data_IF_182977607746
#
_entry.id   IF_182977607746
#
_cell.length_a   1.000
_cell.length_b   1.000
_cell.length_c   1.000
_cell.angle_alpha   90.00
_cell.angle_beta   90.00
_cell.angle_gamma   90.00
#
_symmetry.space_group_name_H-M   'P 1'
#
loop_
_entity.id
_entity.type
_entity.pdbx_description
1 polymer ?
#
# COMPACT_ATOMS: atom_id res chain seq x y z
N UNK A 1 -11.64 1.92 -29.06
CA UNK A 1 -12.16 2.32 -27.34
C UNK A 1 -10.67 1.28 -26.66
N UNK A 2 -10.66 1.92 -25.84
CA UNK A 2 -9.45 1.18 -24.65
C UNK A 2 -9.95 0.01 -23.74
N UNK A 3 -9.34 -0.45 -24.13
CA UNK A 3 -9.10 -1.77 -22.83
C UNK A 3 -8.94 -1.54 -21.56
N UNK A 4 -9.78 -1.69 -20.93
CA UNK A 4 -9.87 -1.74 -18.62
C UNK A 4 -10.16 -3.19 -18.66
N UNK A 5 -8.92 -3.62 -18.08
CA UNK A 5 -9.60 -4.91 -16.92
C UNK A 5 -9.42 -4.71 -15.70
N UNK A 6 -10.51 -5.09 -14.64
CA UNK A 6 -11.03 -4.85 -13.99
C UNK A 6 -10.81 -6.19 -12.77
N UNK A 7 -9.83 -6.29 -12.19
CA UNK A 7 -9.18 -7.27 -11.07
C UNK A 7 -10.69 -7.35 -9.93
N UNK A 8 -11.47 -8.17 -9.86
CA UNK A 8 -12.01 -7.71 -8.29
C UNK A 8 -11.15 -8.90 -7.10
N UNK A 9 -11.11 -8.16 -6.06
CA UNK A 9 -10.39 -9.11 -4.99
C UNK A 9 -11.33 -9.25 -3.74
N UNK A 10 -12.73 -8.64 -3.75
CA UNK A 10 -13.95 -8.54 -3.05
C UNK A 10 -13.89 -7.08 -2.55
N UNK A 11 -13.91 -7.15 -1.33
CA UNK A 11 -14.08 -5.61 -0.25
C UNK A 11 -15.63 -5.25 -0.30
N UNK A 12 -15.58 -4.40 0.77
CA UNK A 12 -17.12 -3.45 1.10
C UNK A 12 -17.81 -3.09 -0.54
N UNK A 13 -16.92 -2.92 -1.39
CA UNK A 13 -17.75 -2.75 -2.72
C UNK A 13 -18.50 -3.69 -3.27
N UNK A 14 -17.97 -4.80 -3.45
CA UNK A 14 -18.55 -6.71 -3.78
C UNK A 14 -19.33 -7.06 -2.07
N UNK A 15 -19.35 -6.68 -1.03
CA UNK A 15 -20.03 -6.59 0.12
C UNK A 15 -21.60 -6.29 0.17
N UNK A 16 -22.40 -7.30 0.91
CA UNK A 16 -23.56 -7.63 1.55
C UNK A 16 -23.97 -8.33 2.51
N UNK A 17 -24.89 -6.81 3.21
CA UNK A 17 -25.38 -8.12 4.45
C UNK A 17 -25.85 -9.18 4.67
N UNK A 18 -25.33 -10.26 5.76
CA UNK A 18 -25.66 -10.98 5.56
C UNK A 18 -27.06 -11.43 6.67
N UNK A 19 -27.34 -12.45 6.78
CA UNK A 19 -28.75 -12.39 7.62
C UNK A 19 -29.02 -12.55 9.20
N UNK A 20 -27.29 -12.22 9.76
CA UNK A 20 -26.90 -11.18 11.02
C UNK A 20 -26.80 -10.14 11.32
N UNK A 21 -27.09 -9.56 10.28
CA UNK A 21 -26.81 -7.94 9.66
C UNK A 21 -25.29 -7.84 9.33
N UNK A 22 -24.09 -8.92 9.48
CA UNK A 22 -22.75 -8.24 9.07
C UNK A 22 -22.59 -8.59 7.81
N UNK A 23 -21.56 -7.35 7.23
CA UNK A 23 -21.45 -6.97 5.80
C UNK A 23 -20.12 -8.35 5.59
N UNK A 24 -20.22 -8.98 4.30
CA UNK A 24 -19.54 -9.86 3.94
C UNK A 24 -19.43 -9.65 2.27
N UNK A 25 -18.26 -10.13 1.94
CA UNK A 25 -17.83 -10.32 0.05
C UNK A 25 -19.08 -11.23 -0.52
N UNK A 26 -20.10 -10.85 -1.16
CA UNK A 26 -20.82 -11.55 -1.68
C UNK A 26 -21.23 -11.13 -3.31
N UNK A 27 -20.96 -10.16 -3.86
CA UNK A 27 -21.09 -10.29 -5.34
C UNK A 27 -19.49 -10.54 -6.43
N UNK A 28 -20.28 -11.04 -7.21
CA UNK A 28 -19.07 -10.84 -8.43
C UNK A 28 -18.94 -9.99 -9.28
N UNK A 29 -17.74 -9.84 -9.43
CA UNK A 29 -17.54 -9.15 -10.74
C UNK A 29 -18.36 -8.84 -11.57
N UNK A 30 -19.16 -9.57 -12.40
CA UNK A 30 -20.45 -9.58 -13.13
C UNK A 30 -21.84 -8.36 -12.39
N UNK A 31 -21.75 -8.54 -10.85
CA UNK A 31 -22.82 -8.19 -10.22
C UNK A 31 -22.35 -6.57 -10.28
N UNK A 32 -20.93 -6.02 -10.03
CA UNK A 32 -20.30 -4.96 -9.65
C UNK A 32 -20.18 -4.29 -11.14
N UNK A 33 -19.94 -4.62 -12.57
CA UNK A 33 -20.20 -4.36 -13.88
C UNK A 33 -21.85 -3.67 -13.83
N UNK A 34 -22.87 -4.92 -13.81
CA UNK A 34 -24.32 -4.36 -13.39
C UNK A 34 -24.61 -3.26 -12.63
N UNK A 35 -24.16 -2.79 -12.33
CA UNK A 35 -24.17 -1.72 -10.87
C UNK A 35 -23.73 -0.84 -11.84
N UNK A 36 -22.45 -0.61 -12.56
CA UNK A 36 -21.79 0.21 -13.27
C UNK A 36 -22.79 0.71 -14.47
N UNK A 37 -23.27 1.89 -14.52
CA UNK A 37 -24.32 2.07 -15.34
C UNK A 37 -22.83 2.21 -16.55
N UNK A 38 -23.00 2.08 -18.06
CA UNK A 38 -22.28 1.45 -19.02
C UNK A 38 -21.41 3.01 -19.37
N UNK A 39 -19.99 3.02 -19.34
CA UNK A 39 -19.67 3.96 -19.91
C UNK A 39 -19.14 3.86 -21.22
N UNK A 40 -19.62 4.75 -21.46
CA UNK A 40 -19.33 5.13 -23.08
C UNK A 40 -17.91 4.98 -23.82
N UNK A 41 -17.58 3.97 -24.97
CA UNK A 41 -16.30 4.28 -26.08
C UNK A 41 -15.45 3.72 -24.62
N UNK A 42 -15.42 2.28 -23.70
CA UNK A 42 -14.30 2.15 -23.00
C UNK A 42 -14.86 0.74 -23.40
N UNK A 43 -13.90 -0.60 -23.72
CA UNK A 43 -14.06 -2.51 -23.40
C UNK A 43 -13.63 -2.38 -22.36
N UNK A 44 -14.64 -2.83 -21.09
CA UNK A 44 -14.38 -3.24 -19.84
C UNK A 44 -14.44 -4.76 -20.06
N UNK A 45 -13.50 -5.23 -19.17
CA UNK A 45 -13.16 -6.72 -19.27
C UNK A 45 -12.97 -7.28 -17.42
N UNK A 46 -13.72 -7.85 -17.14
CA UNK A 46 -13.19 -8.44 -15.77
C UNK A 46 -13.02 -9.55 -15.03
N UNK A 47 -12.41 -9.86 -14.08
CA UNK A 47 -11.63 -11.09 -13.77
C UNK A 47 -11.72 -10.95 -12.14
N UNK A 48 -12.48 -12.08 -11.64
CA UNK A 48 -12.78 -12.55 -10.46
C UNK A 48 -11.67 -13.04 -9.75
N UNK A 49 -10.37 -12.28 -9.11
CA UNK A 49 -9.39 -12.52 -8.43
C UNK A 49 -9.40 -13.47 -6.55
N UNK A 50 -9.99 -12.53 -6.44
CA UNK A 50 -10.42 -13.17 -5.20
C UNK A 50 -11.61 -12.63 -4.48
N UNK A 51 -12.37 -13.31 -3.42
CA UNK A 51 -13.45 -12.94 -2.55
C UNK A 51 -13.18 -12.89 -0.94
N UNK A 52 -12.60 -11.92 -0.63
CA UNK A 52 -12.15 -12.04 0.19
C UNK A 52 -12.27 -10.53 1.31
N UNK A 53 -12.49 -10.30 2.51
CA UNK A 53 -12.46 -8.93 3.40
C UNK A 53 -10.87 -9.03 3.04
N UNK A 54 -10.53 -7.23 2.62
CA UNK A 54 -8.97 -7.29 2.68
C UNK A 54 -8.04 -7.20 4.12
N UNK A 55 -8.74 -6.91 4.98
CA UNK A 55 -8.27 -7.84 6.63
C UNK A 55 -8.07 -9.24 6.88
N UNK A 56 -8.35 -10.07 5.89
CA UNK A 56 -7.71 -11.49 5.71
C UNK A 56 -6.52 -11.99 4.60
N UNK A 57 -6.38 -10.41 3.90
CA UNK A 57 -5.08 -11.29 2.95
C UNK A 57 -3.49 -11.12 3.54
N UNK A 58 -2.87 -12.05 3.24
CA UNK A 58 -1.62 -12.33 3.07
C UNK A 58 -0.67 -11.91 1.97
N UNK A 59 0.74 -11.85 2.18
CA UNK A 59 2.05 -11.62 1.11
C UNK A 59 1.11 -12.13 -0.39
N UNK A 60 1.16 -13.59 0.00
CA UNK A 60 1.11 -14.45 -1.07
C UNK A 60 0.03 -14.34 -2.01
N UNK A 61 -1.28 -13.82 -1.62
CA UNK A 61 -2.52 -13.36 -2.65
C UNK A 61 -2.26 -11.90 -2.71
N UNK A 62 -1.42 -10.88 -2.34
CA UNK A 62 -1.07 -9.80 -2.85
C UNK A 62 0.02 -10.41 -3.92
N UNK A 63 1.14 -11.04 -3.50
CA UNK A 63 2.10 -11.34 -4.86
C UNK A 63 0.89 -12.04 -5.95
N UNK A 64 0.24 -12.86 -5.80
CA UNK A 64 -0.66 -13.08 -6.95
C UNK A 64 -1.80 -12.05 -7.38
N UNK A 65 -1.85 -11.31 -7.12
CA UNK A 65 -2.54 -10.11 -7.41
C UNK A 65 -1.78 -9.27 -8.38
N UNK A 66 0.07 -9.04 -7.86
CA UNK A 66 0.76 -8.44 -8.62
C UNK A 66 1.24 -9.17 -9.95
N UNK A 67 0.97 -10.18 -10.18
CA UNK A 67 1.39 -11.37 -11.22
C UNK A 67 -0.28 -11.31 -12.26
N UNK A 68 -1.58 -11.01 -11.41
CA UNK A 68 -2.27 -10.88 -12.22
C UNK A 68 -2.63 -9.35 -12.83
N UNK A 69 -2.45 -8.18 -12.48
CA UNK A 69 -2.01 -7.29 -12.63
C UNK A 69 -1.29 -6.82 -13.82
N UNK A 70 0.31 -7.39 -13.84
CA UNK A 70 1.22 -7.68 -14.80
C UNK A 70 0.74 -8.05 -15.63
N UNK A 71 0.22 -9.19 -15.67
CA UNK A 71 -0.64 -9.56 -17.34
C UNK A 71 -1.50 -8.85 -17.65
N UNK A 72 -2.62 -8.73 -17.36
CA UNK A 72 -3.68 -7.42 -17.57
C UNK A 72 -2.96 -6.16 -17.92
N UNK A 73 -2.15 -5.35 -17.38
CA UNK A 73 -1.15 -4.30 -17.74
C UNK A 73 -0.60 -4.81 -19.29
N UNK A 74 -0.77 -5.60 -19.56
CA UNK A 74 0.38 -6.23 -21.04
C UNK A 74 -0.41 -6.34 -22.29
N UNK A 75 -1.91 -6.50 -22.17
CA UNK A 75 -2.55 -6.63 -22.69
C UNK A 75 -4.11 -5.89 -22.72
N UNK A 76 -3.75 -4.25 -21.84
CA UNK A 76 -5.07 -3.58 -21.80
C UNK A 76 -4.24 -2.09 -21.76
N UNK A 77 -4.97 -1.03 -22.02
CA UNK A 77 -4.79 0.31 -21.69
C UNK A 77 -4.49 0.71 -20.56
N UNK A 78 -5.51 -0.09 -19.47
CA UNK A 78 -5.17 0.57 -18.07
C UNK A 78 -5.63 -1.01 -17.18
N UNK A 79 -5.66 -0.97 -16.35
CA UNK A 79 -6.05 -1.85 -15.10
C UNK A 79 -6.95 -1.27 -14.00
N UNK A 80 -7.92 -1.28 -13.39
CA UNK A 80 -8.74 -1.12 -12.17
C UNK A 80 -8.50 -2.59 -11.06
N UNK A 81 -8.26 -1.72 -9.61
CA UNK A 81 -8.09 -3.35 -8.97
C UNK A 81 -9.41 -2.48 -8.25
N UNK A 82 -10.75 -3.91 -7.67
CA UNK A 82 -11.44 -3.43 -6.74
C UNK A 82 -11.12 -4.05 -5.70
N UNK A 83 -11.21 -3.56 -4.43
CA UNK A 83 -10.37 -3.79 -2.99
C UNK A 83 -11.05 -3.55 -1.48
N UNK A 84 -10.84 -4.36 -0.89
CA UNK A 84 -11.81 -3.44 0.79
C UNK A 84 -10.17 -3.02 1.14
N UNK A 85 -11.64 -1.98 1.66
CA UNK A 85 -10.57 -0.37 2.19
C UNK A 85 -9.53 -0.40 3.15
N UNK A 86 -9.53 -1.74 3.94
CA UNK A 86 -8.56 -1.73 5.51
C UNK A 86 -7.08 -2.11 5.01
N UNK A 87 -6.89 -2.95 4.05
CA UNK A 87 -5.37 -2.81 3.15
C UNK A 87 -5.26 -2.64 2.38
N UNK A 88 -5.97 -1.62 1.35
CA UNK A 88 -6.06 -1.08 0.26
C UNK A 88 -4.52 0.06 -0.06
N UNK A 89 -4.36 0.59 1.01
CA UNK A 89 -3.22 1.36 1.01
C UNK A 89 -1.42 0.41 0.89
N UNK A 90 -1.34 -0.56 1.65
CA UNK A 90 -0.56 -1.29 1.60
C UNK A 90 -0.21 -2.45 0.17
N UNK A 91 -1.61 -3.02 -0.34
CA UNK A 91 -1.98 -3.76 -1.82
C UNK A 91 -1.37 -2.62 -2.39
N UNK A 92 -1.85 -1.40 -2.70
CA UNK A 92 -1.67 -0.48 -3.80
C UNK A 92 0.21 -0.57 -3.66
N UNK A 93 0.56 -0.45 -2.42
CA UNK A 93 2.58 -0.18 -2.18
C UNK A 93 2.86 -1.00 -3.04
N UNK A 94 2.02 -1.99 -2.68
CA UNK A 94 2.91 -3.64 -3.25
C UNK A 94 2.37 -3.47 -4.64
N UNK A 95 1.68 -3.10 -5.13
CA UNK A 95 1.39 -3.16 -6.85
C UNK A 95 2.07 -2.20 -7.33
N UNK A 96 2.53 -0.84 -6.65
CA UNK A 96 3.61 0.44 -7.29
C UNK A 96 4.72 -0.19 -7.41
N UNK A 97 4.69 -0.87 -6.65
CA UNK A 97 6.60 -1.45 -5.93
C UNK A 97 6.92 -2.61 -7.25
N UNK A 98 5.55 -3.06 -7.79
CA UNK A 98 6.04 -4.34 -8.80
C UNK A 98 5.48 -4.11 -10.50
N UNK A 99 4.86 -2.93 -10.75
CA UNK A 99 4.67 -2.72 -11.53
C UNK A 99 5.26 -2.72 -12.95
N UNK A 100 6.21 -1.48 -12.76
CA UNK A 100 6.92 -1.34 -13.92
C UNK A 100 6.94 -0.46 -15.23
N UNK A 101 5.31 -0.98 -15.74
CA UNK A 101 5.23 -0.86 -16.37
C UNK A 101 4.50 0.97 -16.91
N UNK A 102 3.85 1.49 -18.21
CA UNK A 102 3.68 2.96 -18.28
C UNK A 102 2.47 2.68 -18.00
N UNK A 103 0.75 1.65 -18.00
CA UNK A 103 -0.21 1.61 -18.32
C UNK A 103 -0.09 2.11 -16.48
N UNK A 104 -1.35 2.85 -16.33
CA UNK A 104 -2.19 3.11 -14.97
C UNK A 104 -2.65 1.66 -14.33
N UNK A 105 -2.77 1.35 -13.18
CA UNK A 105 -3.08 0.39 -12.44
C UNK A 105 -3.91 1.46 -11.65
N UNK A 106 -5.52 1.55 -11.33
CA UNK A 106 -5.96 2.36 -10.63
C UNK A 106 -6.89 1.33 -9.48
N UNK A 107 -6.50 1.38 -7.80
CA UNK A 107 -7.43 0.58 -7.12
C UNK A 107 -7.77 1.53 -6.43
N UNK A 108 -8.95 0.66 -6.18
CA UNK A 108 -10.34 1.41 -5.76
C UNK A 108 -11.54 0.59 -4.93
N UNK A 109 -12.31 0.84 -4.09
CA UNK A 109 -12.95 0.09 -3.33
C UNK A 109 -14.04 1.45 -2.54
N UNK A 110 -15.12 0.99 -1.82
CA UNK A 110 -15.98 1.62 -1.09
C UNK A 110 -15.79 1.63 0.20
N UNK A 111 -16.44 2.54 1.00
CA UNK A 111 -16.62 2.33 2.35
C UNK A 111 -18.31 2.43 3.23
N UNK A 112 -18.86 2.12 1.87
CA UNK A 112 -20.01 1.51 2.30
C UNK A 112 -20.60 0.18 1.47
N UNK A 113 -21.34 -0.66 2.12
CA UNK A 113 -21.86 -1.35 1.48
C UNK A 113 -22.35 -1.38 0.03
N UNK A 114 -22.50 -2.56 -0.81
CA UNK A 114 -23.42 -2.23 -1.93
C UNK A 114 -24.73 -2.19 -1.60
N UNK A 115 -25.51 -2.43 -0.81
CA UNK A 115 -27.00 -2.05 -0.43
C UNK A 115 -26.93 -0.97 -0.17
N UNK A 116 -25.94 -0.01 0.97
CA UNK A 116 -26.53 0.91 1.23
C UNK A 116 -27.51 2.09 0.38
N UNK A 117 -28.27 2.90 0.84
CA UNK A 117 -28.35 3.75 -0.74
C UNK A 117 -27.81 4.92 -0.92
N UNK A 118 -27.07 5.09 0.20
CA UNK A 118 -25.73 5.98 -0.57
C UNK A 118 -24.59 5.69 -1.01
N UNK A 119 -24.34 4.31 -1.10
CA UNK A 119 -23.09 3.56 -1.42
C UNK A 119 -22.20 4.22 -2.38
N UNK A 120 -21.39 4.46 -1.93
CA UNK A 120 -19.61 5.10 -2.67
C UNK A 120 -19.25 4.52 -3.62
N UNK A 121 -19.12 2.93 -3.86
CA UNK A 121 -18.78 1.75 -4.80
C UNK A 121 -18.82 2.38 -5.84
N UNK A 122 -20.47 2.27 -7.00
CA UNK A 122 -20.34 2.35 -8.16
C UNK A 122 -19.46 3.99 -9.04
N UNK A 123 -19.67 5.15 -7.89
CA UNK A 123 -18.90 6.09 -8.34
C UNK A 123 -17.70 5.83 -8.11
N UNK A 124 -17.20 5.20 -7.32
CA UNK A 124 -15.71 4.97 -7.01
C UNK A 124 -15.16 4.44 -8.49
N UNK A 125 -15.78 3.05 -8.73
CA UNK A 125 -15.36 2.07 -10.03
C UNK A 125 -15.43 2.94 -11.44
N UNK A 126 -16.27 4.11 -11.27
CA UNK A 126 -16.67 4.75 -12.87
C UNK A 126 -15.60 5.35 -12.89
N UNK A 127 -15.23 6.12 -11.34
CA UNK A 127 -14.02 7.06 -12.03
C UNK A 127 -12.31 6.60 -11.42
N UNK A 128 -12.86 5.17 -11.38
CA UNK A 128 -11.62 4.61 -11.92
C UNK A 128 -11.33 3.86 -13.07
N UNK A 129 -12.86 3.66 -13.33
CA UNK A 129 -12.71 2.76 -14.96
C UNK A 129 -11.91 4.32 -16.01
N UNK A 130 -12.46 5.09 -15.54
CA UNK A 130 -12.65 6.82 -16.29
C UNK A 130 -10.75 7.06 -16.66
N UNK A 131 -10.06 7.09 -15.22
CA UNK A 131 -9.14 7.26 -14.95
C UNK A 131 -7.87 6.60 -15.27
N UNK A 132 -8.06 5.22 -15.36
CA UNK A 132 -7.65 3.74 -15.98
C UNK A 132 -7.79 3.78 -17.89
N UNK A 133 -8.36 4.41 -18.39
CA UNK A 133 -8.38 4.72 -19.43
C UNK A 133 -8.08 6.17 -20.40
N UNK A 134 -7.83 7.14 -19.01
CA UNK A 134 -7.19 8.22 -19.65
C UNK A 134 -5.93 8.46 -20.25
N UNK A 135 -5.91 8.77 -21.57
CA UNK A 135 -4.48 9.03 -21.90
C UNK A 135 -3.41 10.02 -20.45
N UNK A 136 -3.49 10.90 -20.27
CA UNK A 136 -2.98 12.02 -19.15
C UNK A 136 -2.60 11.10 -18.21
N UNK A 137 -3.45 8.98 -17.84
CA UNK A 137 -2.74 8.48 -16.61
C UNK A 137 -1.70 7.74 -17.48
N UNK A 138 -0.97 7.76 -18.34
CA UNK A 138 0.19 7.11 -18.18
C UNK A 138 0.92 7.52 -17.75
N UNK A 139 1.67 6.46 -17.39
CA UNK A 139 3.75 6.79 -16.53
C UNK A 139 3.06 7.14 -14.92
N UNK A 140 1.60 7.47 -14.54
CA UNK A 140 1.36 6.97 -13.13
C UNK A 140 1.81 6.22 -11.89
N UNK A 141 2.01 5.37 -12.81
CA UNK A 141 2.11 4.06 -11.53
C UNK A 141 0.84 3.87 -11.29
N UNK A 142 0.57 3.02 -9.96
CA UNK A 142 -0.36 2.80 -9.66
C UNK A 142 -0.71 3.98 -8.51
N UNK A 143 -2.01 3.67 -8.72
CA UNK A 143 -2.75 5.00 -7.80
C UNK A 143 -4.50 4.48 -7.31
N UNK A 144 -4.42 5.39 -5.81
CA UNK A 144 -5.89 4.85 -5.58
C UNK A 144 -7.16 6.10 -5.67
N UNK A 145 -8.30 5.61 -6.15
CA UNK A 145 -9.15 6.66 -6.90
C UNK A 145 -10.31 6.48 -5.61
N UNK A 146 -10.05 7.42 -4.87
CA UNK A 146 -11.27 7.12 -3.89
C UNK A 146 -12.09 8.47 -3.71
N UNK A 147 -13.40 8.81 -3.70
CA UNK A 147 -14.33 9.56 -3.07
C UNK A 147 -13.72 11.15 -4.68
N UNK A 148 -13.72 10.66 -5.87
CA UNK A 148 -13.52 11.51 -6.71
C UNK A 148 -12.03 11.76 -6.87
N UNK A 149 -10.59 11.54 -5.63
CA UNK A 149 -9.77 12.15 -5.45
C UNK A 149 -8.38 10.76 -6.16
N UNK A 150 -7.40 11.43 -6.78
CA UNK A 150 -6.38 10.48 -7.11
C UNK A 150 -5.13 10.61 -6.28
N UNK A 151 -4.49 9.40 -5.83
CA UNK A 151 -3.82 9.84 -4.64
C UNK A 151 -2.93 8.42 -4.97
N UNK A 152 -1.46 8.99 -4.48
CA UNK A 152 -0.33 7.66 -5.33
C UNK A 152 -0.35 6.71 -3.99
N UNK A 153 0.23 5.58 -4.72
CA UNK A 153 0.07 4.25 -4.00
C UNK A 153 0.79 4.60 -2.69
N UNK A 154 2.28 5.47 -3.03
CA UNK A 154 3.09 5.66 -2.17
C UNK A 154 2.93 6.53 -0.89
N UNK A 155 1.50 7.27 -1.14
CA UNK A 155 1.50 8.24 0.07
C UNK A 155 0.23 8.50 0.46
N UNK A 156 -0.81 7.80 -0.07
CA UNK A 156 -2.21 7.57 0.05
C UNK A 156 -2.21 6.50 1.34
N UNK A 157 -2.73 6.82 2.78
CA UNK A 157 -3.48 5.97 3.91
C UNK A 157 -5.07 6.27 4.47
N UNK A 158 -5.89 5.42 5.03
CA UNK A 158 -6.58 5.59 5.35
C UNK A 158 -6.86 6.25 6.88
N UNK A 159 -7.28 7.53 6.60
CA UNK A 159 -7.14 8.40 7.76
C UNK A 159 -9.09 8.49 8.90
N UNK A 160 -9.74 7.93 8.27
CA UNK A 160 -10.80 7.20 9.02
C UNK A 160 -11.24 5.97 8.15
N UNK A 161 -12.41 5.26 10.07
CA UNK A 161 -12.46 4.43 9.90
C UNK A 161 -13.70 4.24 9.07
N UNK A 162 -14.47 4.80 9.06
CA UNK A 162 -15.86 5.39 8.66
C UNK A 162 -16.40 6.26 7.17
N UNK A 163 -15.61 7.19 7.48
CA UNK A 163 -15.90 8.52 6.20
C UNK A 163 -15.78 7.96 5.01
N UNK A 164 -16.73 8.51 3.96
CA UNK A 164 -16.44 8.25 2.49
C UNK A 164 -15.46 8.89 1.90
N UNK A 165 -14.59 9.86 2.44
CA UNK A 165 -13.46 9.96 1.99
C UNK A 165 -12.67 9.90 2.79
N UNK A 166 -12.51 8.67 3.66
CA UNK A 166 -11.27 8.04 4.22
C UNK A 166 -9.45 8.03 4.10
N UNK A 167 -9.43 8.43 2.51
CA UNK A 167 -8.56 7.96 2.36
C UNK A 167 -7.79 9.72 1.75
N UNK A 168 -6.31 9.78 2.40
CA UNK A 168 -5.74 10.70 2.46
C UNK A 168 -4.24 10.73 1.81
N UNK A 169 -3.35 11.78 1.70
CA UNK A 169 -1.82 11.66 1.57
C UNK A 169 -1.04 12.95 2.05
N UNK A 170 -0.90 12.58 3.15
CA UNK A 170 -0.39 13.66 4.35
C UNK A 170 0.53 14.59 4.16
N UNK A 171 1.76 14.35 3.80
CA UNK A 171 2.81 14.09 2.92
C UNK A 171 2.85 14.61 0.94
N UNK A 172 2.44 13.71 0.53
CA UNK A 172 2.26 13.20 -1.23
C UNK A 172 1.22 14.64 -1.72
N UNK A 173 0.37 14.90 -1.07
CA UNK A 173 -1.15 15.74 -1.70
C UNK A 173 -2.15 14.68 -2.40
N UNK A 174 -2.37 15.63 -2.98
CA UNK A 174 -3.49 14.90 -4.42
C UNK A 174 -2.58 14.97 -5.66
N UNK A 175 -2.79 13.78 -6.61
CA UNK A 175 -2.36 13.84 -8.00
C UNK A 175 -3.25 14.68 -8.87
N UNK A 176 -4.58 14.27 -8.69
CA UNK A 176 -5.87 15.02 -9.66
C UNK A 176 -7.16 14.44 -8.87
N UNK A 177 -7.80 14.70 -9.58
CA UNK A 177 -9.21 14.72 -9.49
C UNK A 177 -10.15 13.70 -10.64
N UNK A 178 -11.37 13.18 -10.32
CA UNK A 178 -11.87 12.80 -11.02
C UNK A 178 -13.18 13.18 -11.17
N UNK A 179 -13.70 14.38 -12.02
CA UNK A 179 -15.30 14.86 -11.51
C UNK A 179 -16.17 14.40 -12.84
N UNK A 180 -17.37 14.71 -12.74
CA UNK A 180 -18.35 13.90 -13.80
C UNK A 180 -18.06 14.20 -15.13
N UNK A 181 -17.38 15.17 -15.30
CA UNK A 181 -17.01 15.61 -16.64
C UNK A 181 -15.89 15.10 -17.26
N UNK A 182 -14.69 15.11 -16.43
CA UNK A 182 -13.22 14.70 -16.87
C UNK A 182 -12.12 14.06 -15.77
N UNK A 183 -10.95 13.64 -16.19
CA UNK A 183 -9.81 13.31 -15.46
C UNK A 183 -9.30 14.47 -15.55
N UNK A 184 -8.58 14.93 -14.19
CA UNK A 184 -8.17 16.55 -14.41
C UNK A 184 -6.90 16.32 -13.09
N UNK A 185 -5.53 15.52 -13.78
CA UNK A 185 -4.49 15.40 -13.27
C UNK A 185 -3.44 16.40 -13.06
N UNK A 186 -2.70 17.37 -11.82
CA UNK A 186 -2.31 18.43 -11.66
C UNK A 186 -0.67 17.84 -11.01
N UNK A 187 -0.20 16.91 -10.62
CA UNK A 187 0.81 16.49 -10.29
C UNK A 187 0.80 14.40 -11.13
N UNK A 188 1.79 14.43 -11.46
CA UNK A 188 2.88 12.92 -11.86
C UNK A 188 3.36 12.39 -10.70
N UNK A 189 3.56 11.14 -9.81
CA UNK A 189 4.11 10.67 -8.92
C UNK A 189 5.43 10.40 -9.17
N UNK A 190 6.55 10.39 -8.93
CA UNK A 190 7.83 9.70 -8.76
C UNK A 190 8.20 8.80 -8.86
N UNK A 191 8.33 7.84 -9.54
CA UNK A 191 8.56 6.45 -10.18
C UNK A 191 9.83 5.82 -9.37
N UNK A 192 9.83 4.40 -8.80
CA UNK A 192 10.86 4.14 -8.02
C UNK A 192 11.08 3.04 -9.07
N UNK A 193 12.70 2.31 -9.20
CA UNK A 193 12.75 1.54 -9.43
C UNK A 193 11.58 0.13 -9.13
N UNK A 194 10.95 -0.82 -10.38
CA UNK A 194 10.40 -1.64 -9.92
C UNK A 194 10.57 -2.85 -9.50
N UNK A 195 10.68 -4.26 -8.87
CA UNK A 195 10.79 -4.99 -7.97
C UNK A 195 10.55 -6.13 -8.89
N UNK A 196 11.69 -7.00 -9.71
CA UNK A 196 11.23 -8.14 -10.37
C UNK A 196 10.31 -8.75 -9.75
N UNK A 197 9.24 -9.71 -10.05
CA UNK A 197 7.78 -10.06 -9.18
C UNK A 197 8.89 -11.42 -8.97
N UNK A 198 9.13 -12.00 -10.63
CA UNK A 198 10.02 -13.46 -10.62
C UNK A 198 10.81 -13.61 -9.23
N UNK A 199 11.42 -12.61 -8.93
CA UNK A 199 12.63 -12.25 -7.85
C UNK A 199 12.19 -11.98 -6.60
N UNK A 200 10.37 -12.30 -6.17
CA UNK A 200 9.95 -12.53 -5.07
C UNK A 200 9.45 -14.35 -4.78
N UNK A 201 9.40 -15.12 -5.59
CA UNK A 201 9.05 -16.40 -5.54
C UNK A 201 9.09 -17.45 -4.44
N UNK A 202 9.96 -16.55 -3.87
CA UNK A 202 10.40 -17.29 -2.38
C UNK A 202 9.27 -17.22 -1.04
N UNK A 203 9.75 -18.08 0.07
CA UNK A 203 9.24 -18.00 0.97
C UNK A 203 9.58 -16.15 1.79
N UNK A 204 8.65 -15.55 2.43
CA UNK A 204 8.46 -14.19 2.59
C UNK A 204 9.37 -14.54 4.23
N UNK A 205 10.47 -13.31 4.49
CA UNK A 205 11.43 -13.20 5.27
C UNK A 205 10.32 -12.46 6.48
N UNK A 206 10.51 -13.17 7.50
CA UNK A 206 9.68 -12.19 8.79
C UNK A 206 10.17 -11.02 9.26
N UNK A 207 9.48 -10.05 8.79
CA UNK A 207 9.78 -8.50 9.12
C UNK A 207 8.26 -8.04 10.12
N UNK A 208 9.22 -7.43 11.27
CA UNK A 208 8.07 -7.24 12.30
C UNK A 208 8.00 -5.60 12.56
N UNK A 209 6.80 -5.02 12.97
CA UNK A 209 6.33 -3.90 13.09
C UNK A 209 6.21 -3.48 14.27
N UNK A 210 7.13 -2.69 15.40
CA UNK A 210 7.00 -2.36 16.45
C UNK A 210 6.68 -1.08 16.79
N UNK A 211 5.35 -0.62 17.71
CA UNK A 211 4.60 0.28 17.67
C UNK A 211 5.39 0.95 18.93
N UNK A 212 5.96 1.90 18.65
CA UNK A 212 6.18 2.57 20.59
C UNK A 212 5.13 3.48 20.66
N UNK A 213 5.13 3.27 22.16
CA UNK A 213 4.53 3.88 22.94
C UNK A 213 5.21 4.67 24.42
N UNK A 214 5.01 5.65 25.60
CA UNK A 214 5.02 6.18 26.16
C UNK A 214 5.76 4.70 27.16
N UNK A 215 7.25 4.83 27.42
CA UNK A 215 7.69 4.05 28.58
C UNK A 215 8.31 2.54 27.51
N UNK A 216 8.09 2.06 26.49
CA UNK A 216 8.60 1.10 25.40
C UNK A 216 9.96 0.82 26.02
N UNK A 217 9.98 -0.41 26.26
CA UNK A 217 11.39 -0.80 27.22
C UNK A 217 11.95 -1.99 26.23
N UNK A 218 11.62 -1.68 25.12
CA UNK A 218 12.49 -3.00 23.97
C UNK A 218 11.98 -4.47 23.86
N UNK A 219 10.97 -4.74 24.69
CA UNK A 219 10.92 -5.80 24.71
C UNK A 219 9.95 -6.24 23.92
N UNK A 220 9.18 -6.30 22.58
CA UNK A 220 8.73 -5.88 21.57
C UNK A 220 9.77 -5.74 20.35
N UNK A 221 11.12 -5.24 20.67
CA UNK A 221 11.95 -5.09 19.72
C UNK A 221 12.86 -6.66 19.96
N UNK A 222 13.12 -6.82 21.53
CA UNK A 222 13.69 -8.51 21.45
C UNK A 222 12.60 -9.95 20.82
N UNK A 223 11.48 -9.58 21.56
CA UNK A 223 10.44 -10.95 20.95
C UNK A 223 10.63 -11.01 19.70
N UNK A 224 10.72 -10.06 18.69
CA UNK A 224 10.82 -9.83 17.00
C UNK A 224 11.98 -10.80 16.38
N UNK A 225 12.85 -10.25 17.44
CA UNK A 225 14.38 -10.99 17.13
C UNK A 225 14.47 -12.50 17.66
N UNK A 226 14.05 -12.80 18.79
CA UNK A 226 13.94 -14.14 19.26
C UNK A 226 13.18 -15.00 18.51
N UNK A 227 12.08 -14.44 17.96
CA UNK A 227 11.14 -15.05 16.96
C UNK A 227 11.46 -15.48 15.63
N UNK A 228 12.62 -14.80 15.29
CA UNK A 228 13.23 -15.12 14.17
C UNK A 228 12.91 -13.90 12.94
N UNK A 229 12.92 -12.72 13.19
CA UNK A 229 12.64 -11.68 12.17
C UNK A 229 14.20 -11.68 11.68
N UNK A 230 14.44 -11.46 10.54
CA UNK A 230 15.11 -11.08 9.27
C UNK A 230 15.36 -9.60 9.68
N UNK A 231 14.11 -8.63 9.49
CA UNK A 231 14.14 -7.14 9.73
C UNK A 231 12.92 -6.94 10.67
N UNK A 232 13.44 -5.36 11.24
CA UNK A 232 12.36 -4.63 11.78
C UNK A 232 12.15 -3.54 11.61
N UNK A 233 10.83 -2.94 11.50
CA UNK A 233 10.17 -1.58 11.43
C UNK A 233 9.38 -0.90 12.53
N UNK A 234 10.15 0.35 13.18
CA UNK A 234 10.12 0.85 14.73
C UNK A 234 9.27 1.98 14.18
N UNK A 235 7.75 1.71 14.46
CA UNK A 235 6.88 3.15 14.78
C UNK A 235 7.43 4.17 15.67
N UNK A 236 7.90 4.91 15.36
CA UNK A 236 9.01 5.48 16.53
C UNK A 236 8.30 6.83 16.95
N UNK A 237 8.87 7.83 17.50
CA UNK A 237 8.45 9.24 18.24
C UNK A 237 8.95 9.84 17.34
N UNK A 238 7.59 11.03 16.97
CA UNK A 238 8.04 12.37 16.52
C UNK A 238 9.32 12.55 14.78
N UNK A 239 10.44 12.37 15.52
CA UNK A 239 11.44 12.35 13.97
C UNK A 239 12.32 10.93 13.97
N UNK A 240 11.43 9.96 14.74
CA UNK A 240 12.12 8.93 14.42
C UNK A 240 13.30 8.60 15.74
N UNK A 241 12.78 8.96 16.93
CA UNK A 241 13.56 8.91 18.32
C UNK A 241 12.90 7.45 19.00
N UNK A 242 13.57 7.02 19.98
CA UNK A 242 13.16 5.84 20.51
C UNK A 242 13.08 6.12 22.78
N UNK A 243 13.63 5.12 23.52
CA UNK A 243 14.02 4.64 24.45
C UNK A 243 15.11 4.62 24.48
N UNK A 244 15.69 4.62 25.67
CA UNK A 244 17.16 4.13 26.19
C UNK A 244 17.23 2.66 26.00
N UNK A 245 16.24 1.97 26.42
CA UNK A 245 15.86 0.81 26.20
C UNK A 245 15.04 0.27 24.76
N UNK A 246 14.64 0.74 24.18
CA UNK A 246 14.17 0.38 23.02
C UNK A 246 15.68 0.22 21.70
N UNK A 247 16.03 1.62 22.15
CA UNK A 247 17.88 1.95 21.49
C UNK A 247 19.01 0.19 21.50
N UNK A 248 18.94 0.25 22.80
CA UNK A 248 19.53 -1.40 23.21
C UNK A 248 19.50 -2.46 22.92
N UNK A 249 18.04 -2.60 22.53
CA UNK A 249 17.42 -3.39 21.95
C UNK A 249 17.45 -4.12 20.42
N UNK A 250 17.66 -3.02 19.86
CA UNK A 250 17.98 -2.55 18.40
C UNK A 250 19.01 -2.90 17.81
N UNK A 251 20.55 -2.01 18.64
CA UNK A 251 21.92 -2.46 18.77
C UNK A 251 22.33 -3.86 18.37
N UNK A 252 21.51 -4.79 19.68
CA UNK A 252 21.38 -5.61 19.81
C UNK A 252 20.86 -6.56 18.27
N UNK A 253 19.85 -6.08 17.74
CA UNK A 253 19.29 -6.60 16.25
C UNK A 253 20.07 -6.48 15.48
N UNK A 254 20.89 -5.27 15.28
CA UNK A 254 21.60 -4.88 14.30
C UNK A 254 22.69 -5.52 14.03
N UNK A 255 23.28 -5.99 15.46
CA UNK A 255 24.34 -6.83 16.10
C UNK A 255 24.36 -8.05 15.83
N UNK A 256 23.12 -8.67 15.65
CA UNK A 256 22.62 -10.03 15.27
C UNK A 256 22.45 -10.16 13.22
N UNK A 257 22.80 -8.97 13.10
CA UNK A 257 22.73 -9.17 10.91
C UNK A 257 21.24 -8.33 11.11
N UNK A 258 20.21 -8.38 11.83
CA UNK A 258 18.81 -7.73 10.69
C UNK A 258 18.79 -6.48 10.52
N UNK A 259 17.65 -6.37 9.42
CA UNK A 259 17.78 -4.89 8.97
C UNK A 259 17.40 -4.34 10.14
N UNK A 260 16.64 -2.85 10.16
CA UNK A 260 16.15 -1.88 11.21
C UNK A 260 15.99 -0.94 10.32
N UNK A 261 14.31 -0.57 10.03
CA UNK A 261 13.83 0.93 9.59
C UNK A 261 13.21 1.55 10.35
N UNK A 262 13.78 2.96 10.42
CA UNK A 262 12.76 3.72 11.64
C UNK A 262 12.05 4.49 10.88
N UNK A 263 10.52 4.36 10.97
CA UNK A 263 9.43 5.46 10.74
C UNK A 263 8.71 6.12 11.71
N UNK A 264 8.01 6.82 12.18
CA UNK A 264 7.57 7.64 12.51
C UNK A 264 5.35 7.38 12.83
N UNK A 265 5.19 7.38 14.05
CA UNK A 265 4.17 7.43 14.67
C UNK A 265 3.35 8.47 13.89
N UNK A 266 3.33 9.67 13.88
CA UNK A 266 3.27 10.69 13.62
C UNK A 266 2.78 10.79 12.00
N UNK A 267 1.43 11.41 12.21
CA UNK A 267 0.65 11.11 11.04
C UNK A 267 1.15 11.68 9.51
N UNK A 268 2.25 12.87 10.05
CA UNK A 268 3.26 13.19 8.28
C UNK A 268 4.39 13.76 8.94
N UNK A 269 5.20 14.00 8.09
CA UNK A 269 6.52 14.35 8.54
C UNK A 269 7.48 13.13 8.52
N UNK A 270 8.63 13.94 8.04
CA UNK A 270 9.95 12.59 7.92
C UNK A 270 10.95 12.27 8.91
N UNK A 271 11.31 11.23 9.21
CA UNK A 271 12.40 11.00 10.32
C UNK A 271 13.50 11.83 9.95
N UNK A 272 14.44 11.86 10.97
CA UNK A 272 15.69 12.70 10.61
C UNK A 272 16.66 12.43 11.87
N UNK A 273 17.86 12.48 11.41
CA UNK A 273 18.60 12.41 12.51
C UNK A 273 19.10 13.29 13.78
N UNK A 274 18.27 14.07 14.19
CA UNK A 274 18.46 15.33 14.54
C UNK A 274 18.51 14.66 16.10
N UNK A 275 18.03 13.72 17.00
CA UNK A 275 18.19 13.95 18.58
C UNK A 275 19.44 12.46 18.63
N UNK A 276 19.79 12.59 19.94
CA UNK A 276 20.92 11.58 20.76
C UNK A 276 20.26 11.11 21.97
N UNK A 277 21.21 10.34 22.98
CA UNK A 277 20.62 10.23 23.77
C UNK A 277 19.22 9.17 23.76
N UNK A 278 19.38 8.05 22.82
CA UNK A 278 18.22 7.31 22.50
C UNK A 278 17.51 7.70 21.58
N UNK A 279 17.81 8.95 20.32
CA UNK A 279 17.10 9.51 19.76
C UNK A 279 17.32 8.88 18.21
N UNK A 280 17.10 9.54 16.76
CA UNK A 280 17.23 9.09 15.92
C UNK A 280 18.62 8.98 15.03
N UNK A 281 19.23 10.04 15.92
CA UNK A 281 21.08 9.90 15.19
C UNK A 281 21.40 9.02 15.98
N UNK A 282 21.12 8.23 17.15
CA UNK A 282 22.26 7.01 17.49
C UNK A 282 21.68 5.37 17.01
N UNK A 283 20.38 5.77 16.36
CA UNK A 283 19.99 4.55 15.53
C UNK A 283 20.61 4.89 14.50
N UNK A 284 20.33 6.05 13.80
CA UNK A 284 21.46 6.40 12.58
C UNK A 284 22.97 5.50 12.78
N UNK A 285 23.52 6.49 14.04
CA UNK A 285 25.06 5.70 13.83
C UNK A 285 25.04 4.48 14.45
N UNK A 286 24.16 3.72 14.67
CA UNK A 286 23.88 1.87 15.62
C UNK A 286 23.85 1.59 13.68
N UNK A 287 23.38 1.85 12.67
CA UNK A 287 23.17 1.45 11.84
C UNK A 287 21.59 1.22 11.21
N UNK A 288 20.79 1.75 11.98
CA UNK A 288 19.46 1.67 11.55
C UNK A 288 19.11 2.76 10.29
N UNK A 289 18.40 2.32 9.12
CA UNK A 289 17.96 3.07 8.46
C UNK A 289 16.72 4.08 8.39
N UNK A 290 16.88 4.94 8.12
CA UNK A 290 15.86 6.30 8.34
C UNK A 290 14.88 5.62 6.70
N UNK A 291 14.24 5.64 7.56
CA UNK A 291 12.84 5.35 6.18
C UNK A 291 12.44 6.85 5.15
N UNK A 292 12.89 7.87 6.21
CA UNK A 292 11.89 9.20 5.39
C UNK A 292 10.91 9.26 5.63
N UNK A 293 9.63 9.15 4.05
CA UNK A 293 7.88 9.68 5.16
C UNK A 293 7.52 8.59 4.62
N UNK A 294 8.36 7.56 4.82
CA UNK A 294 7.50 6.08 4.82
C UNK A 294 6.70 6.13 6.31
N UNK A 295 5.87 5.21 6.51
CA UNK A 295 4.91 4.93 7.43
C UNK A 295 5.20 3.32 7.70
N UNK A 296 4.92 2.83 8.94
CA UNK A 296 5.47 1.59 9.05
C UNK A 296 4.71 0.25 8.10
N UNK A 297 3.40 0.30 7.82
CA UNK A 297 2.77 -0.63 7.24
C UNK A 297 3.88 -0.79 6.26
N UNK A 298 4.26 0.59 4.89
CA UNK A 298 4.69 0.51 4.14
C UNK A 298 6.34 0.54 4.32
N UNK A 299 6.91 0.41 4.95
CA UNK A 299 7.93 0.74 5.37
C UNK A 299 8.65 -0.79 5.22
N UNK A 300 7.03 -1.85 5.78
CA UNK A 300 7.08 -3.26 6.63
C UNK A 300 7.55 -4.07 4.98
N UNK A 301 6.68 -3.51 4.44
CA UNK A 301 6.31 -3.94 3.07
C UNK A 301 7.93 -3.90 1.97
N UNK A 302 8.38 -3.05 2.02
CA UNK A 302 8.84 -2.66 1.27
C UNK A 302 10.59 -3.43 1.90
N UNK A 303 10.55 -3.58 2.91
CA UNK A 303 11.65 -4.47 3.85
C UNK A 303 11.70 -5.53 3.57
N UNK A 304 10.37 -5.90 3.48
CA UNK A 304 9.47 -7.45 3.51
C UNK A 304 10.39 -7.83 1.81
N UNK A 305 9.96 -7.03 0.80
CA UNK A 305 9.97 -7.01 -1.00
C UNK A 305 11.67 -7.17 -0.84
N UNK A 306 12.39 -6.27 -0.57
CA UNK A 306 14.20 -5.98 -0.44
C UNK A 306 14.76 -6.98 0.45
N UNK A 307 14.70 -7.95 1.23
CA UNK A 307 14.78 -9.18 1.90
C UNK A 307 14.37 -10.13 0.88
N UNK A 308 13.71 -10.04 0.26
CA UNK A 308 13.10 -11.33 -0.26
C UNK A 308 13.79 -11.17 -1.60
N UNK A 309 13.47 -10.50 -2.47
CA UNK A 309 14.80 -9.96 -3.83
C UNK A 309 16.33 -10.22 -3.18
N UNK A 310 16.86 -9.34 -2.21
CA UNK A 310 18.30 -9.38 -1.88
C UNK A 310 18.75 -10.82 -1.12
N UNK A 311 18.28 -11.52 -0.40
CA UNK A 311 18.81 -13.11 -0.27
C UNK A 311 19.37 -12.39 1.21
N UNK A 312 20.51 -11.63 1.03
CA UNK A 312 21.00 -11.06 2.53
C UNK A 312 20.91 -9.31 3.13
N UNK A 313 20.93 -9.41 3.80
CA UNK A 313 21.52 -7.92 5.05
C UNK A 313 21.69 -6.71 3.92
N UNK A 314 22.88 -6.82 3.46
CA UNK A 314 23.77 -5.89 2.67
C UNK A 314 23.20 -5.91 1.57
N UNK A 315 22.93 -6.52 1.16
CA UNK A 315 22.13 -6.87 -0.69
C UNK A 315 20.19 -6.01 -0.57
N UNK A 316 19.98 -6.19 0.84
CA UNK A 316 18.91 -5.70 1.16
C UNK A 316 18.49 -4.40 1.17
N UNK A 317 19.56 -3.99 1.81
CA UNK A 317 19.91 -2.43 1.67
C UNK A 317 20.24 -1.90 1.10
N UNK A 318 21.12 -1.85 0.05
CA UNK A 318 21.56 -1.22 -1.50
C UNK A 318 19.93 -1.34 -1.96
N UNK A 319 19.20 -2.18 -1.94
CA UNK A 319 17.76 -2.06 -2.93
C UNK A 319 16.75 -1.22 -2.14
N UNK A 320 17.14 -0.87 -0.79
CA UNK A 320 16.48 -0.13 -0.23
C UNK A 320 16.58 1.64 -0.29
N UNK A 321 17.70 1.50 -0.54
CA UNK A 321 18.48 3.15 -0.82
C UNK A 321 17.13 4.24 -1.29
N UNK A 322 17.10 4.04 -2.98
CA UNK A 322 16.13 4.50 -4.22
C UNK A 322 14.75 4.70 -3.19
N UNK A 323 14.15 4.21 -2.38
CA UNK A 323 13.09 4.29 -1.62
C UNK A 323 13.68 5.17 -0.15
N UNK A 324 14.07 4.78 0.50
CA UNK A 324 14.25 5.52 1.82
C UNK A 324 14.97 7.06 1.97
N UNK A 325 15.91 7.36 0.76
CA UNK A 325 16.46 8.25 1.09
C UNK A 325 15.99 9.23 -0.59
N UNK A 326 14.91 9.86 -0.55
CA UNK A 326 14.26 10.18 -1.81
C UNK A 326 14.80 11.24 -2.78
#
# INVERSE_FOLDING_TARGET
MPLVRVLTTGGTIASRPDPDGRVVAADSGDDLLRALLPIEDVDVRVEDVFRLGSYRLGLDDVRELARRVRAAAADADGVVVTHGTDTMEETAWFLDLAHGGPQPVVVTGAQRNAEATDADGPRNLRDAVRLACDPAARDIGVVVAMAGRVLSARQVTKVHSLAVDAFAAPDGGQLGRVDAEAVRLVAVPRRRPAFDLDALDGEWPRVDVVPLHLGADGTFVRAAREAGARGIVLDAFGAGNVTPAVLSETEKALADGLLVLVTSRCHAGSVSPVYGAGGGADLAAAGALLAGDLRAPKARLLLTLALAAGGDADRAAEVLQPYVNP
#
